data_IF_650300194562
#
_entry.id   IF_650300194562
#
_cell.length_a   1.000
_cell.length_b   1.000
_cell.length_c   1.000
_cell.angle_alpha   90.00
_cell.angle_beta   90.00
_cell.angle_gamma   90.00
#
_symmetry.space_group_name_H-M   'P 1'
#
loop_
_entity.id
_entity.type
_entity.pdbx_description
1 polymer ?
#
# COMPACT_ATOMS: atom_id res chain seq x y z
N UNK A 1 -7.45 -44.10 32.42
CA UNK A 1 -7.04 -42.59 32.00
C UNK A 1 -5.92 -42.69 31.88
N UNK A 2 -5.25 -42.78 30.73
CA UNK A 2 -4.09 -42.28 30.11
C UNK A 2 -3.97 -42.55 28.85
N UNK A 3 -3.80 -41.64 28.16
CA UNK A 3 -3.41 -41.20 26.81
C UNK A 3 -2.78 -39.94 26.87
N UNK A 4 -1.67 -39.41 26.55
CA UNK A 4 -0.36 -39.45 25.38
C UNK A 4 -1.34 -39.02 24.51
N UNK A 5 -0.61 -37.64 23.68
CA UNK A 5 -0.96 -37.20 22.69
C UNK A 5 0.11 -37.14 21.63
N UNK A 6 -0.12 -37.93 20.21
CA UNK A 6 0.97 -38.27 19.54
C UNK A 6 0.95 -37.48 18.56
N UNK A 7 2.05 -36.03 17.94
CA UNK A 7 2.27 -35.05 17.43
C UNK A 7 1.96 -36.27 15.73
N UNK A 8 1.12 -35.82 14.71
CA UNK A 8 1.41 -36.19 13.31
C UNK A 8 2.21 -35.38 12.63
N UNK A 9 3.81 -35.80 12.47
CA UNK A 9 4.82 -34.65 11.93
C UNK A 9 4.38 -35.06 10.25
N UNK A 10 4.32 -34.79 9.41
CA UNK A 10 4.21 -34.56 7.61
C UNK A 10 5.34 -34.37 6.92
N UNK A 11 6.09 -35.07 7.49
CA UNK A 11 7.43 -34.67 6.34
C UNK A 11 6.87 -34.93 5.06
N UNK A 12 7.21 -33.32 4.05
CA UNK A 12 6.71 -33.40 2.67
C UNK A 12 8.49 -33.97 2.19
N UNK A 13 8.26 -35.35 1.19
CA UNK A 13 10.23 -35.58 1.33
C UNK A 13 10.66 -34.63 -0.52
N UNK A 14 11.82 -34.42 -0.60
CA UNK A 14 12.71 -34.43 -1.23
C UNK A 14 11.79 -34.91 -2.81
N UNK A 15 11.15 -36.27 -2.55
CA UNK A 15 11.08 -37.18 -3.52
C UNK A 15 9.92 -36.59 -4.60
N UNK A 16 8.63 -36.04 -4.23
CA UNK A 16 7.99 -35.53 -4.55
C UNK A 16 8.32 -34.27 -5.45
N UNK A 17 9.40 -33.21 -5.01
CA UNK A 17 9.22 -32.60 -6.42
C UNK A 17 9.55 -33.10 -7.94
N UNK A 18 10.34 -34.13 -7.49
CA UNK A 18 11.05 -34.52 -9.30
C UNK A 18 9.88 -35.09 -10.00
N UNK A 19 8.60 -34.95 -9.55
CA UNK A 19 7.42 -35.57 -10.23
C UNK A 19 6.89 -34.58 -11.07
N UNK A 20 7.10 -33.19 -10.94
CA UNK A 20 7.08 -31.78 -11.80
C UNK A 20 8.03 -31.80 -13.14
N UNK A 21 9.14 -32.34 -12.66
CA UNK A 21 9.94 -31.86 -14.09
C UNK A 21 9.80 -32.47 -15.45
N UNK A 22 9.45 -33.46 -15.69
CA UNK A 22 9.22 -34.57 -16.46
C UNK A 22 7.73 -34.40 -16.88
N UNK A 23 6.62 -33.26 -16.39
CA UNK A 23 5.69 -32.86 -16.85
C UNK A 23 5.36 -31.69 -17.96
N UNK A 24 6.93 -31.05 -18.03
CA UNK A 24 7.49 -30.01 -18.53
C UNK A 24 8.80 -29.89 -19.63
N UNK A 25 9.16 -31.49 -19.47
CA UNK A 25 10.34 -31.81 -20.45
C UNK A 25 9.50 -32.29 -21.81
N UNK A 26 8.72 -32.00 -22.12
CA UNK A 26 8.15 -32.21 -23.68
C UNK A 26 7.59 -31.22 -24.60
N UNK A 27 8.68 -29.78 -24.46
CA UNK A 27 7.68 -28.45 -24.87
C UNK A 27 9.52 -28.18 -25.33
N UNK A 28 10.01 -28.62 -26.24
CA UNK A 28 11.33 -28.04 -27.23
C UNK A 28 9.88 -28.05 -28.37
N UNK A 29 11.10 -26.83 -28.86
CA UNK A 29 10.94 -26.24 -30.26
C UNK A 29 9.48 -25.37 -30.62
N UNK A 30 10.04 -23.80 -31.08
CA UNK A 30 9.33 -23.11 -32.44
C UNK A 30 7.90 -22.73 -32.15
N UNK A 31 7.25 -22.33 -30.83
CA UNK A 31 6.42 -21.50 -30.89
C UNK A 31 6.40 -19.71 -30.07
N UNK A 32 6.51 -18.68 -31.18
CA UNK A 32 6.35 -17.76 -30.51
C UNK A 32 5.65 -17.24 -29.68
N UNK A 33 5.06 -17.14 -28.19
CA UNK A 33 3.59 -17.21 -27.68
C UNK A 33 4.32 -15.45 -27.30
N UNK A 34 3.21 -14.44 -27.87
CA UNK A 34 3.63 -13.16 -28.05
C UNK A 34 2.76 -12.87 -26.35
N UNK A 35 3.02 -11.74 -25.78
CA UNK A 35 2.75 -11.35 -24.30
C UNK A 35 0.98 -11.51 -23.85
N UNK A 36 0.36 -11.26 -25.23
CA UNK A 36 -0.84 -11.60 -25.01
C UNK A 36 -1.47 -12.62 -24.86
N UNK A 37 -1.14 -13.64 -25.65
CA UNK A 37 -1.24 -14.70 -25.25
C UNK A 37 -0.34 -15.76 -24.02
N UNK A 38 0.31 -15.08 -23.63
CA UNK A 38 1.05 -15.65 -22.42
C UNK A 38 -0.13 -15.02 -21.06
N UNK A 39 -0.62 -13.70 -21.62
CA UNK A 39 -1.90 -13.11 -20.58
C UNK A 39 -2.96 -14.09 -20.60
N UNK A 40 -3.19 -14.48 -22.26
CA UNK A 40 -4.54 -15.67 -22.06
C UNK A 40 -3.81 -16.61 -21.58
N UNK A 41 -3.15 -17.66 -21.56
CA UNK A 41 -2.85 -18.53 -21.03
C UNK A 41 -2.47 -18.47 -19.62
N UNK A 42 -2.10 -17.68 -18.82
CA UNK A 42 -1.88 -17.27 -17.70
C UNK A 42 -3.67 -16.90 -17.18
N UNK A 43 -4.41 -15.95 -17.90
CA UNK A 43 -5.80 -16.40 -17.29
C UNK A 43 -6.50 -17.70 -17.42
N UNK A 44 -6.33 -18.18 -18.70
CA UNK A 44 -6.94 -20.17 -18.77
C UNK A 44 -6.48 -21.32 -17.49
N UNK A 45 -5.35 -20.71 -16.80
CA UNK A 45 -4.58 -21.71 -15.91
C UNK A 45 -5.03 -20.76 -14.59
N UNK A 46 -5.34 -19.73 -14.64
CA UNK A 46 -6.52 -19.75 -13.17
C UNK A 46 -7.93 -19.85 -13.24
N UNK A 47 -8.10 -19.42 -14.53
CA UNK A 47 -9.90 -20.22 -14.80
C UNK A 47 -9.74 -21.77 -14.33
N UNK A 48 -9.10 -22.65 -14.72
CA UNK A 48 -8.56 -23.91 -14.66
C UNK A 48 -8.04 -24.72 -13.43
N UNK A 49 -7.19 -23.87 -13.01
CA UNK A 49 -7.38 -24.21 -11.32
C UNK A 49 -8.87 -23.14 -10.55
N UNK A 50 -9.78 -22.86 -11.06
CA UNK A 50 -11.17 -23.17 -10.64
C UNK A 50 -11.26 -21.29 -10.10
N UNK A 51 -10.47 -20.08 -10.67
CA UNK A 51 -11.07 -19.21 -9.75
C UNK A 51 -11.46 -18.18 -10.97
N UNK A 52 -12.82 -18.24 -11.38
CA UNK A 52 -13.12 -17.08 -12.20
C UNK A 52 -14.79 -17.10 -11.46
N UNK A 53 -15.38 -15.58 -11.57
CA UNK A 53 -16.13 -15.37 -10.30
C UNK A 53 -17.64 -15.54 -10.61
N UNK A 54 -18.24 -15.78 -11.83
CA UNK A 54 -19.98 -15.53 -11.91
C UNK A 54 -20.60 -16.43 -12.17
N UNK A 55 -19.95 -17.57 -12.41
CA UNK A 55 -21.04 -18.50 -12.60
C UNK A 55 -21.44 -19.84 -11.40
N UNK A 56 -20.89 -19.62 -10.36
CA UNK A 56 -21.52 -20.15 -9.65
C UNK A 56 -22.82 -20.20 -8.77
N UNK A 57 -23.56 -19.10 -9.57
CA UNK A 57 -25.14 -18.87 -9.07
C UNK A 57 -25.63 -19.83 -9.84
N UNK A 58 -25.93 -20.23 -10.86
CA UNK A 58 -26.77 -20.60 -11.89
C UNK A 58 -26.88 -21.95 -11.88
N UNK A 59 -25.70 -22.93 -11.35
CA UNK A 59 -25.82 -24.20 -11.93
C UNK A 59 -26.06 -25.28 -10.62
N UNK A 60 -26.75 -24.77 -9.59
CA UNK A 60 -27.76 -25.76 -8.34
C UNK A 60 -28.61 -25.98 -8.65
N UNK A 61 -28.99 -26.20 -10.24
CA UNK A 61 -31.00 -26.49 -10.41
C UNK A 61 -30.77 -27.55 -11.85
N UNK A 62 -29.75 -28.53 -12.54
CA UNK A 62 -30.82 -29.09 -13.44
C UNK A 62 -29.84 -30.62 -13.52
N UNK A 63 -30.53 -31.25 -12.84
CA UNK A 63 -30.69 -32.73 -13.14
C UNK A 63 -29.01 -33.56 -12.70
N UNK A 64 -29.33 -34.42 -11.48
CA UNK A 64 -30.24 -35.45 -11.38
C UNK A 64 -30.09 -36.28 -12.22
N UNK A 65 -28.85 -37.32 -12.73
CA UNK A 65 -28.94 -38.67 -13.42
C UNK A 65 -28.07 -39.48 -12.56
N UNK A 66 -28.04 -40.42 -12.14
CA UNK A 66 -26.77 -41.38 -11.99
C UNK A 66 -25.93 -41.19 -10.67
N UNK A 67 -26.44 -41.54 -9.85
CA UNK A 67 -25.09 -42.10 -9.21
C UNK A 67 -25.58 -43.39 -7.50
N UNK A 68 -25.44 -44.61 -8.11
CA UNK A 68 -25.29 -45.62 -6.97
C UNK A 68 -24.11 -46.37 -6.00
N UNK A 69 -23.76 -46.30 -4.91
CA UNK A 69 -24.89 -46.38 -3.29
C UNK A 69 -23.94 -46.26 -2.79
N UNK A 70 -24.00 -46.14 -1.39
CA UNK A 70 -25.46 -46.96 -0.83
C UNK A 70 -25.76 -46.27 0.59
N UNK A 71 -26.41 -46.83 1.73
CA UNK A 71 -26.90 -46.27 3.04
C UNK A 71 -26.04 -45.52 3.88
N UNK A 72 -25.98 -44.66 4.65
CA UNK A 72 -26.34 -44.41 6.14
C UNK A 72 -24.75 -45.09 7.50
N UNK A 73 -24.83 -43.71 8.52
CA UNK A 73 -24.96 -43.24 9.26
C UNK A 73 -24.60 -41.81 9.60
N UNK A 74 -25.66 -41.09 10.01
CA UNK A 74 -25.09 -39.30 10.36
C UNK A 74 -24.66 -39.36 11.64
N UNK A 75 -23.78 -38.16 11.67
CA UNK A 75 -23.48 -37.14 12.72
C UNK A 75 -23.02 -36.18 12.16
N UNK A 76 -23.57 -34.66 12.42
CA UNK A 76 -23.11 -33.19 12.13
C UNK A 76 -22.02 -33.00 13.50
N UNK A 77 -21.26 -32.43 12.87
CA UNK A 77 -20.02 -31.62 13.40
C UNK A 77 -19.69 -30.28 12.40
N UNK A 78 -19.29 -28.94 12.61
CA UNK A 78 -19.52 -28.21 12.09
C UNK A 78 -17.87 -27.74 12.02
N UNK A 79 -17.53 -27.74 11.03
CA UNK A 79 -15.88 -27.56 10.68
C UNK A 79 -15.66 -26.05 10.47
N UNK A 80 -15.22 -24.91 11.28
CA UNK A 80 -14.45 -23.65 10.97
C UNK A 80 -13.63 -23.76 9.90
N UNK A 81 -13.13 -23.17 8.74
CA UNK A 81 -12.01 -23.61 8.26
C UNK A 81 -11.46 -21.71 8.74
N UNK A 82 -9.89 -21.62 9.33
CA UNK A 82 -9.51 -20.36 9.15
C UNK A 82 -8.34 -20.45 7.97
N UNK A 83 -8.06 -18.91 7.35
CA UNK A 83 -7.11 -18.81 6.42
C UNK A 83 -6.08 -18.83 6.75
N UNK A 84 -4.44 -19.40 5.95
CA UNK A 84 -3.60 -19.12 6.44
C UNK A 84 -2.63 -19.85 5.50
N UNK A 85 -2.25 -19.58 4.46
CA UNK A 85 -1.21 -20.40 3.95
C UNK A 85 -0.74 -20.69 2.08
N UNK A 86 -1.37 -18.97 2.15
CA UNK A 86 -0.95 -18.72 0.11
C UNK A 86 0.18 -17.92 0.08
N UNK A 87 1.16 -17.45 0.74
CA UNK A 87 2.61 -16.36 0.34
C UNK A 87 3.61 -17.40 0.29
N UNK A 88 4.12 -17.70 -0.51
CA UNK A 88 5.52 -18.73 -0.70
C UNK A 88 5.47 -19.27 -2.32
N UNK A 89 5.17 -18.36 -3.29
CA UNK A 89 5.50 -18.80 -4.82
C UNK A 89 5.41 -17.24 -5.62
N UNK A 90 6.27 -16.30 -5.64
CA UNK A 90 6.19 -15.09 -6.13
C UNK A 90 7.78 -14.50 -6.66
N UNK A 91 9.05 -15.42 -6.11
CA UNK A 91 10.45 -14.41 -6.06
C UNK A 91 11.36 -14.83 -7.04
N UNK A 92 10.96 -15.38 -8.07
CA UNK A 92 11.70 -16.39 -9.17
C UNK A 92 12.06 -16.07 -10.10
N UNK A 93 11.11 -15.15 -10.89
CA UNK A 93 11.71 -14.40 -12.58
C UNK A 93 12.13 -13.24 -12.43
N UNK A 94 13.23 -12.87 -12.02
CA UNK A 94 14.15 -11.60 -12.27
C UNK A 94 15.24 -11.66 -12.58
N UNK A 95 16.09 -12.63 -13.68
CA UNK A 95 17.13 -12.26 -14.16
C UNK A 95 16.94 -13.11 -15.28
N UNK A 96 18.20 -12.44 -16.08
CA UNK A 96 18.55 -12.65 -17.87
C UNK A 96 17.35 -12.59 -18.85
N UNK A 97 17.66 -11.82 -19.82
CA UNK A 97 19.02 -11.22 -20.53
C UNK A 97 18.82 -10.10 -21.40
N UNK A 98 19.66 -9.35 -21.57
CA UNK A 98 19.33 -8.26 -23.16
C UNK A 98 20.24 -8.56 -24.02
N UNK A 99 20.58 -8.59 -24.88
CA UNK A 99 20.82 -8.70 -26.32
C UNK A 99 20.54 -8.59 -27.54
N UNK A 100 21.10 -7.23 -28.52
CA UNK A 100 21.23 -6.87 -29.96
C UNK A 100 19.67 -6.92 -31.21
N UNK A 101 19.23 -5.75 -31.18
CA UNK A 101 19.25 -5.34 -32.65
C UNK A 101 18.51 -6.33 -34.01
N UNK A 102 18.05 -5.39 -34.62
CA UNK A 102 17.49 -5.21 -36.11
C UNK A 102 16.50 -4.67 -36.52
N UNK A 103 17.12 -4.23 -37.59
CA UNK A 103 16.23 -3.03 -38.43
C UNK A 103 14.63 -4.18 -39.43
N UNK A 104 13.88 -3.75 -39.73
CA UNK A 104 13.29 -3.71 -40.87
C UNK A 104 12.17 -2.59 -41.36
N UNK A 105 11.70 -2.43 -42.39
CA UNK A 105 10.90 -1.70 -42.83
C UNK A 105 9.10 -2.47 -42.90
N UNK A 106 8.53 -0.72 -43.17
CA UNK A 106 7.03 -0.83 -44.15
C UNK A 106 6.04 -1.74 -43.35
N UNK A 107 4.66 -1.57 -43.97
CA UNK A 107 4.08 -0.53 -44.62
C UNK A 107 2.35 -0.32 -44.34
N UNK A 108 2.00 0.47 -44.12
CA UNK A 108 0.43 0.64 -44.97
C UNK A 108 -0.56 0.06 -44.88
N UNK A 109 -1.59 0.70 -44.14
CA UNK A 109 -3.01 0.27 -44.62
C UNK A 109 -3.94 1.57 -44.66
N UNK A 110 -4.93 1.69 -45.19
CA UNK A 110 -5.49 3.07 -46.01
C UNK A 110 -7.21 3.03 -45.80
N UNK A 111 -7.49 4.13 -46.03
CA UNK A 111 -8.91 4.30 -46.31
C UNK A 111 -10.20 3.88 -44.98
N UNK A 112 -10.70 4.88 -43.90
CA UNK A 112 -11.83 5.50 -44.66
C UNK A 112 -12.42 7.08 -44.46
N UNK A 113 -12.53 7.95 -44.50
CA UNK A 113 -13.45 9.45 -45.02
C UNK A 113 -14.75 9.38 -45.42
N UNK A 114 -15.41 10.17 -44.22
CA UNK A 114 -16.42 10.99 -44.74
C UNK A 114 -16.33 12.57 -44.87
N UNK A 115 -17.30 12.82 -45.83
CA UNK A 115 -17.45 13.95 -46.43
C UNK A 115 -17.72 15.18 -45.56
N UNK A 116 -17.09 16.32 -45.47
CA UNK A 116 -17.65 17.72 -44.91
C UNK A 116 -19.24 18.52 -44.83
N UNK A 117 -19.94 19.09 -44.44
CA UNK A 117 -21.01 19.30 -44.66
C UNK A 117 -20.99 20.95 -44.57
N UNK A 118 -21.54 21.40 -45.74
CA UNK A 118 -21.92 22.80 -45.85
C UNK A 118 -21.70 24.37 -44.62
N UNK A 119 -20.59 25.34 -45.61
CA UNK A 119 -20.69 26.53 -44.80
C UNK A 119 -22.06 27.37 -44.69
N UNK A 120 -22.28 28.21 -44.12
CA UNK A 120 -23.17 29.37 -44.14
C UNK A 120 -22.95 30.53 -44.88
N UNK A 121 -23.61 31.06 -45.58
CA UNK A 121 -23.46 32.18 -46.43
C UNK A 121 -23.60 33.68 -46.42
N UNK A 122 -23.27 34.55 -46.72
CA UNK A 122 -23.65 36.07 -46.44
C UNK A 122 -23.49 36.72 -47.23
N UNK A 123 -24.18 37.03 -47.84
CA UNK A 123 -24.28 38.21 -49.06
C UNK A 123 -24.67 40.27 -48.56
N UNK A 124 -24.42 40.74 -49.44
CA UNK A 124 -24.54 42.08 -49.48
C UNK A 124 -24.12 43.17 -48.62
N UNK A 125 -23.82 44.25 -49.32
CA UNK A 125 -23.68 45.13 -50.48
C UNK A 125 -23.30 45.62 -51.51
N UNK A 126 -23.62 45.69 -52.16
CA UNK A 126 -23.03 46.81 -53.51
C UNK A 126 -23.14 47.88 -53.74
N UNK A 127 -22.23 48.97 -53.98
CA UNK A 127 -22.15 50.20 -55.46
C UNK A 127 -21.29 50.55 -55.22
N UNK A 128 -20.28 51.10 -56.54
CA UNK A 128 -19.65 52.49 -56.48
C UNK A 128 -18.83 51.66 -57.69
N UNK A 129 -18.70 52.00 -58.82
CA UNK A 129 -17.73 52.44 -59.65
C UNK A 129 -16.73 53.05 -59.52
N UNK A 130 -15.34 53.43 -59.50
CA UNK A 130 -14.06 54.00 -60.03
C UNK A 130 -13.15 53.13 -60.53
N UNK A 131 -12.31 53.36 -61.89
CA UNK A 131 -11.52 52.89 -62.64
C UNK A 131 -10.65 53.31 -62.70
N UNK A 132 -9.21 52.88 -61.80
CA UNK A 132 -8.02 53.41 -61.80
C UNK A 132 -6.94 52.04 -61.77
N UNK A 133 -6.34 52.11 -62.79
CA UNK A 133 -5.31 50.96 -63.47
C UNK A 133 -4.03 51.58 -62.66
N UNK A 134 -3.79 50.86 -61.34
CA UNK A 134 -2.29 50.82 -60.79
C UNK A 134 -2.41 49.32 -60.67
N UNK A 135 -1.14 48.47 -61.12
CA UNK A 135 -0.56 47.49 -60.59
C UNK A 135 0.35 47.58 -59.06
N UNK A 136 0.03 46.85 -58.15
CA UNK A 136 0.17 47.38 -56.79
C UNK A 136 0.40 45.81 -56.14
N UNK A 137 1.85 45.46 -56.57
CA UNK A 137 1.36 44.17 -55.97
C UNK A 137 1.56 43.69 -54.08
N UNK A 138 1.18 44.12 -53.71
CA UNK A 138 0.78 43.98 -52.33
C UNK A 138 -1.01 43.30 -51.39
N UNK A 139 -1.22 43.28 -52.35
CA UNK A 139 -2.81 42.61 -52.11
C UNK A 139 -2.87 41.67 -51.31
N UNK A 140 -1.75 40.44 -51.14
CA UNK A 140 -1.60 39.27 -50.79
C UNK A 140 -1.00 38.96 -49.68
N UNK A 141 -0.82 39.68 -48.93
CA UNK A 141 -0.13 39.33 -47.18
C UNK A 141 -0.84 39.54 -45.97
N UNK A 142 -2.05 39.27 -46.20
CA UNK A 142 -2.59 39.33 -45.15
C UNK A 142 -3.37 37.61 -44.05
N UNK A 143 -3.11 37.81 -43.38
CA UNK A 143 -2.93 36.45 -42.46
C UNK A 143 -4.47 35.57 -42.41
N UNK A 144 -4.70 34.48 -43.04
CA UNK A 144 -5.91 34.08 -43.21
C UNK A 144 -6.72 34.17 -42.10
N UNK A 145 -8.08 33.62 -42.30
CA UNK A 145 -8.75 33.30 -40.80
C UNK A 145 -8.91 31.43 -40.57
N UNK A 146 -7.94 31.07 -39.90
CA UNK A 146 -8.01 29.59 -40.02
C UNK A 146 -8.72 28.88 -38.63
N UNK A 147 -9.48 30.07 -37.84
CA UNK A 147 -9.81 29.54 -36.67
C UNK A 147 -11.11 28.44 -36.71
N UNK A 148 -11.21 27.74 -35.91
CA UNK A 148 -11.86 26.13 -35.60
C UNK A 148 -11.29 25.12 -36.93
N UNK A 149 -10.69 25.57 -37.94
CA UNK A 149 -10.08 24.41 -38.60
C UNK A 149 -9.26 23.49 -38.03
N UNK A 150 -9.18 22.21 -38.61
CA UNK A 150 -8.06 21.22 -38.33
C UNK A 150 -6.84 21.32 -38.38
N UNK A 151 -5.99 21.26 -37.54
CA UNK A 151 -4.78 21.72 -36.90
C UNK A 151 -3.80 21.61 -38.86
N UNK A 152 -3.53 20.26 -39.62
CA UNK A 152 -3.16 20.08 -40.82
C UNK A 152 -3.58 21.02 -41.86
N UNK A 153 -5.31 21.61 -42.09
CA UNK A 153 -5.75 22.27 -42.98
C UNK A 153 -4.77 23.43 -42.92
N UNK A 154 -5.29 23.95 -41.37
CA UNK A 154 -4.79 25.22 -41.28
C UNK A 154 -3.28 25.72 -41.49
N UNK A 155 -2.64 25.07 -40.96
CA UNK A 155 -0.94 25.06 -41.45
C UNK A 155 -0.81 25.02 -43.40
N UNK A 156 -1.69 24.34 -43.78
CA UNK A 156 -1.53 24.00 -45.29
C UNK A 156 -1.94 25.58 -45.85
N UNK A 157 -3.21 26.35 -45.50
CA UNK A 157 -3.52 27.66 -45.62
C UNK A 157 -2.53 28.80 -45.50
N UNK A 158 -2.14 28.71 -44.25
CA UNK A 158 -0.63 29.81 -43.88
C UNK A 158 0.17 29.44 -44.83
N UNK A 159 0.79 28.10 -44.97
CA UNK A 159 1.96 27.83 -45.89
C UNK A 159 1.48 28.67 -47.27
N UNK A 160 0.19 28.58 -47.51
CA UNK A 160 -0.41 29.23 -49.16
C UNK A 160 -0.62 30.71 -49.21
N UNK A 161 -0.40 30.78 -48.26
CA UNK A 161 -0.51 32.63 -48.03
C UNK A 161 1.11 33.02 -47.59
N UNK A 162 2.05 32.36 -47.47
CA UNK A 162 3.17 32.79 -47.81
C UNK A 162 3.71 32.80 -46.31
N UNK A 163 3.17 32.16 -45.40
CA UNK A 163 3.76 32.62 -43.95
C UNK A 163 4.16 31.16 -43.64
N UNK A 164 5.05 31.27 -42.23
CA UNK A 164 5.37 30.02 -41.50
C UNK A 164 4.77 29.66 -40.21
N UNK A 165 4.10 28.56 -39.91
CA UNK A 165 3.60 28.08 -39.17
C UNK A 165 4.17 27.53 -38.04
N UNK A 166 3.74 28.13 -37.13
CA UNK A 166 4.92 27.65 -35.59
C UNK A 166 3.66 27.12 -34.37
N UNK A 167 2.97 26.01 -34.12
CA UNK A 167 2.34 25.79 -33.29
C UNK A 167 2.48 25.58 -31.91
N UNK A 168 1.45 25.94 -31.09
CA UNK A 168 1.73 26.34 -29.96
C UNK A 168 0.04 25.11 -29.08
N UNK A 169 0.59 24.46 -28.77
CA UNK A 169 -0.73 24.06 -27.61
C UNK A 169 -1.29 24.11 -26.53
N UNK A 170 -2.59 24.60 -25.95
CA UNK A 170 -3.33 25.26 -24.91
C UNK A 170 -4.36 24.01 -24.96
N UNK A 171 -4.98 24.49 -23.53
CA UNK A 171 -6.63 23.75 -23.63
C UNK A 171 -7.61 24.97 -23.79
N UNK A 172 -9.16 24.13 -24.31
CA UNK A 172 -9.91 25.04 -24.34
C UNK A 172 -10.82 24.23 -24.15
N UNK A 173 -11.90 24.64 -23.35
CA UNK A 173 -13.45 23.85 -23.19
C UNK A 173 -13.95 23.74 -24.08
N UNK A 174 -14.37 24.38 -25.35
CA UNK A 174 -15.27 24.77 -26.76
C UNK A 174 -14.43 24.26 -27.20
N UNK A 175 -13.62 24.57 -27.74
CA UNK A 175 -12.72 23.55 -29.23
C UNK A 175 -12.04 22.19 -29.09
N UNK A 176 -12.49 21.51 -30.20
CA UNK A 176 -12.13 20.05 -29.92
C UNK A 176 -11.04 19.63 -30.04
N UNK A 177 -10.12 19.08 -29.50
CA UNK A 177 -9.01 18.06 -29.74
C UNK A 177 -8.20 18.53 -30.71
N UNK A 178 -7.13 18.80 -31.52
CA UNK A 178 -6.76 18.71 -32.59
C UNK A 178 -7.01 20.34 -33.84
N UNK A 179 -8.10 21.31 -33.34
CA UNK A 179 -8.93 22.25 -33.98
C UNK A 179 -8.02 23.46 -33.71
N UNK A 180 -7.70 24.41 -34.41
CA UNK A 180 -7.08 25.86 -34.29
C UNK A 180 -8.43 26.77 -33.29
N UNK A 181 -7.72 27.18 -32.14
CA UNK A 181 -8.33 28.00 -31.17
C UNK A 181 -8.36 29.56 -31.45
N UNK A 182 -7.18 29.61 -32.50
CA UNK A 182 -6.86 31.32 -33.23
C UNK A 182 -5.40 31.44 -33.40
N UNK A 183 -4.90 32.34 -34.02
CA UNK A 183 -3.49 32.61 -33.95
C UNK A 183 -3.08 34.00 -33.71
N UNK A 184 -1.38 34.24 -33.53
CA UNK A 184 -0.80 35.14 -33.60
C UNK A 184 0.42 35.47 -34.69
N UNK A 185 -0.17 36.34 -35.00
CA UNK A 185 -0.76 37.43 -35.53
C UNK A 185 -2.05 37.31 -35.70
N UNK A 186 -3.15 37.85 -35.51
CA UNK A 186 -4.77 37.68 -35.59
C UNK A 186 -4.94 37.51 -37.30
N UNK A 187 -6.03 37.09 -37.81
CA UNK A 187 -6.52 37.02 -38.89
C UNK A 187 -7.01 38.57 -39.25
N UNK A 188 -6.51 38.96 -40.56
CA UNK A 188 -7.13 39.86 -41.41
C UNK A 188 -5.64 41.02 -40.99
N UNK A 189 -4.81 40.65 -39.98
CA UNK A 189 -3.62 41.51 -40.02
C UNK A 189 -2.15 41.42 -40.99
N UNK A 190 -2.13 42.40 -41.52
CA UNK A 190 -0.60 42.37 -42.90
C UNK A 190 0.20 42.20 -42.21
N UNK A 191 1.40 41.35 -42.91
CA UNK A 191 2.56 40.95 -42.53
C UNK A 191 3.58 40.85 -43.48
N UNK A 192 5.03 40.48 -43.04
CA UNK A 192 5.94 40.04 -44.42
C UNK A 192 5.96 38.90 -44.73
N UNK A 193 6.65 38.82 -46.22
CA UNK A 193 6.37 37.05 -46.61
C UNK A 193 7.28 36.26 -45.32
N UNK A 194 7.57 35.44 -45.72
CA UNK A 194 8.13 34.17 -44.39
C UNK A 194 8.22 34.56 -42.62
N UNK A 195 7.26 35.75 -42.64
CA UNK A 195 6.85 36.04 -41.34
C UNK A 195 5.96 34.38 -40.45
N UNK A 196 6.68 34.39 -38.97
CA UNK A 196 6.08 33.73 -38.12
C UNK A 196 4.68 33.53 -37.68
N UNK A 197 4.16 33.15 -37.94
CA UNK A 197 2.56 32.90 -37.27
C UNK A 197 2.48 31.77 -36.53
N UNK A 198 1.56 32.27 -35.03
CA UNK A 198 1.59 31.51 -34.08
C UNK A 198 0.08 30.26 -34.15
N UNK A 199 0.17 28.99 -34.41
CA UNK A 199 -1.28 28.53 -34.26
C UNK A 199 -1.45 27.89 -32.69
N UNK A 200 -2.52 28.42 -32.08
CA UNK A 200 -2.79 28.00 -30.94
C UNK A 200 -3.72 26.49 -31.23
N UNK A 201 -3.31 25.17 -30.55
CA UNK A 201 -3.92 24.06 -30.99
C UNK A 201 -4.48 23.51 -29.78
N UNK A 202 -5.74 23.01 -29.90
CA UNK A 202 -6.64 22.92 -28.42
C UNK A 202 -5.99 21.77 -28.50
N UNK A 203 -5.94 21.20 -27.11
CA UNK A 203 -5.76 20.28 -26.48
C UNK A 203 -7.11 19.53 -25.81
N UNK A 204 -8.44 19.83 -26.58
CA UNK A 204 -9.21 19.51 -25.95
C UNK A 204 -9.73 20.57 -24.36
N UNK A 205 -11.02 20.13 -23.45
CA UNK A 205 -11.23 20.50 -22.18
C UNK A 205 -10.14 19.64 -21.63
N UNK A 206 -9.75 20.86 -20.58
CA UNK A 206 -8.67 19.84 -19.28
C UNK A 206 -9.02 18.94 -18.94
N UNK A 207 -8.81 17.56 -18.75
CA UNK A 207 -9.58 16.67 -18.15
C UNK A 207 -10.19 17.08 -16.29
N UNK A 208 -11.35 16.43 -16.19
CA UNK A 208 -11.90 16.65 -14.81
C UNK A 208 -10.75 15.92 -13.65
N UNK A 209 -10.00 16.33 -12.13
CA UNK A 209 -9.71 15.49 -11.70
C UNK A 209 -10.22 14.54 -11.57
N UNK A 210 -9.90 13.42 -11.58
CA UNK A 210 -10.02 11.91 -11.04
C UNK A 210 -10.42 12.11 -9.02
N UNK A 211 -11.44 12.12 -9.34
CA UNK A 211 -12.25 12.53 -8.02
C UNK A 211 -13.07 11.03 -7.34
N UNK A 212 -12.99 10.67 -5.99
CA UNK A 212 -12.90 9.06 -5.37
C UNK A 212 -13.92 9.46 -4.30
N UNK A 213 -14.60 8.81 -3.86
CA UNK A 213 -15.68 8.53 -2.75
C UNK A 213 -15.21 8.05 -1.48
N UNK A 214 -14.55 8.96 -0.42
CA UNK A 214 -14.11 8.60 1.05
C UNK A 214 -15.11 7.31 1.31
N UNK A 215 -14.67 5.75 1.20
CA UNK A 215 -15.00 4.80 2.35
C UNK A 215 -14.91 4.84 3.39
N UNK A 216 -16.17 4.64 4.34
CA UNK A 216 -16.26 4.10 6.11
C UNK A 216 -15.48 2.84 6.44
N UNK A 217 -14.14 3.42 7.29
CA UNK A 217 -13.41 2.30 7.66
C UNK A 217 -13.46 2.30 8.95
N UNK A 218 -13.86 2.94 9.92
CA UNK A 218 -14.44 2.97 11.43
C UNK A 218 -14.74 1.97 12.06
N UNK A 219 -13.63 0.99 12.73
CA UNK A 219 -14.48 -0.30 13.12
C UNK A 219 -13.65 -1.27 12.55
N UNK A 220 -13.27 -1.25 11.34
CA UNK A 220 -12.21 -2.17 10.38
C UNK A 220 -11.07 -2.49 11.15
N UNK A 221 -10.42 -3.54 10.96
CA UNK A 221 -8.50 -3.78 11.29
C UNK A 221 -8.33 -3.23 9.98
N UNK A 222 -7.21 -2.36 10.55
CA UNK A 222 -6.20 -1.79 9.99
C UNK A 222 -5.20 -2.24 8.82
N UNK A 223 -5.35 -3.60 8.67
CA UNK A 223 -4.77 -4.08 6.93
C UNK A 223 -6.19 -4.11 6.10
N UNK A 224 -7.23 -4.74 6.62
CA UNK A 224 -8.68 -4.01 5.84
C UNK A 224 -8.77 -2.65 5.27
N UNK A 225 -8.97 -1.88 6.09
CA UNK A 225 -9.52 -0.34 5.99
C UNK A 225 -8.28 0.38 4.93
N UNK A 226 -7.05 0.11 5.29
CA UNK A 226 -5.79 0.36 4.09
C UNK A 226 -5.73 -0.20 3.10
N UNK A 227 -6.42 -1.91 2.21
CA UNK A 227 -6.72 -2.12 1.60
C UNK A 227 -7.66 -1.24 0.66
N UNK A 228 -8.81 -1.44 1.30
CA UNK A 228 -10.13 -0.34 1.36
C UNK A 228 -10.04 1.11 0.10
N UNK A 229 -9.38 1.70 1.36
CA UNK A 229 -9.16 2.88 1.16
C UNK A 229 -7.63 3.44 -0.25
N UNK A 230 -7.31 1.88 -0.26
CA UNK A 230 -5.60 1.93 -1.90
C UNK A 230 -6.59 1.74 -2.87
N UNK A 231 -7.57 0.83 -2.34
CA UNK A 231 -8.34 0.43 -3.74
C UNK A 231 -9.53 1.47 -4.36
N UNK A 232 -9.76 2.23 -2.97
CA UNK A 232 -10.64 3.16 -3.61
C UNK A 232 -9.49 4.60 -4.05
N UNK A 233 -8.47 4.27 -4.06
CA UNK A 233 -7.38 5.60 -4.80
C UNK A 233 -6.76 6.47 -3.96
N UNK A 234 -7.18 6.40 -2.87
CA UNK A 234 -6.73 7.13 -1.69
C UNK A 234 -5.58 6.64 -0.84
N UNK A 235 -4.46 7.78 -0.84
CA UNK A 235 -3.25 7.66 0.09
C UNK A 235 -3.42 7.48 1.36
N UNK A 236 -2.79 6.61 2.19
CA UNK A 236 -3.45 6.20 4.29
C UNK A 236 -2.21 6.48 4.48
N UNK A 237 -1.99 6.97 5.80
CA UNK A 237 -1.40 7.39 6.91
C UNK A 237 -1.90 6.53 8.54
N UNK A 238 -1.15 6.19 8.92
CA UNK A 238 -1.69 5.79 9.83
C UNK A 238 -1.10 6.38 11.07
N UNK A 239 -2.30 6.30 12.34
CA UNK A 239 -1.41 6.87 13.88
C UNK A 239 -2.07 6.58 14.76
N UNK A 240 -1.34 5.45 15.39
CA UNK A 240 -2.04 5.16 16.72
C UNK A 240 -2.15 6.07 17.75
N UNK A 241 -3.01 5.36 18.36
CA UNK A 241 -4.15 6.52 19.67
C UNK A 241 -4.73 5.36 20.44
N UNK A 242 -4.10 5.85 21.56
CA UNK A 242 -4.59 5.01 22.92
C UNK A 242 -6.47 4.98 23.15
N UNK A 243 -7.11 3.52 23.05
CA UNK A 243 -8.58 4.02 22.41
C UNK A 243 -9.24 2.07 23.00
N UNK A 244 -10.28 2.39 23.70
CA UNK A 244 -11.03 1.34 24.48
C UNK A 244 -11.22 -0.10 23.30
N UNK A 245 -11.00 0.45 21.82
CA UNK A 245 -11.31 -0.72 21.48
C UNK A 245 -10.20 -1.33 21.16
N UNK A 246 -10.08 -3.14 20.38
CA UNK A 246 -9.14 -3.83 20.49
C UNK A 246 -8.18 -3.56 19.27
N UNK A 247 -7.03 -4.14 19.64
CA UNK A 247 -5.67 -3.41 19.36
C UNK A 247 -5.76 -3.87 17.68
N UNK A 248 -5.12 -2.69 17.04
CA UNK A 248 -5.05 -2.66 15.61
C UNK A 248 -6.59 -2.26 14.96
N UNK A 249 -7.43 -1.77 15.45
CA UNK A 249 -8.63 -1.51 14.99
C UNK A 249 -8.95 0.13 14.85
N UNK A 250 -9.51 0.29 13.52
CA UNK A 250 -9.60 1.60 13.29
C UNK A 250 -10.61 2.27 13.97
N UNK A 251 -10.61 3.53 14.82
CA UNK A 251 -10.92 3.72 15.66
C UNK A 251 -11.76 5.66 15.14
N UNK A 252 -11.05 6.06 14.41
CA UNK A 252 -11.09 7.63 13.45
C UNK A 252 -10.44 7.37 12.24
N UNK A 253 -11.40 8.30 11.41
CA UNK A 253 -11.03 8.50 9.84
C UNK A 253 -10.45 10.43 9.96
N UNK A 254 -9.40 10.69 9.43
CA UNK A 254 -9.66 12.07 9.08
C UNK A 254 -10.42 13.14 8.49
N UNK A 255 -11.40 12.47 7.45
CA UNK A 255 -12.15 12.73 6.16
C UNK A 255 -13.29 11.82 6.59
N UNK A 256 -14.26 12.44 6.91
CA UNK A 256 -15.88 11.79 6.76
C UNK A 256 -16.15 10.96 5.71
N UNK A 257 -16.80 9.69 6.09
CA UNK A 257 -17.21 8.92 4.90
C UNK A 257 -18.08 9.44 3.64
N UNK A 258 -18.21 9.20 2.47
CA UNK A 258 -19.03 9.16 1.04
C UNK A 258 -18.07 10.64 0.90
N UNK A 259 -17.70 11.54 1.39
CA UNK A 259 -16.99 12.70 1.08
C UNK A 259 -16.80 12.54 -0.19
N UNK A 260 -16.20 13.31 -1.24
CA UNK A 260 -15.80 13.43 -2.58
C UNK A 260 -14.16 13.88 -2.11
N UNK A 261 -13.13 13.48 -2.85
CA UNK A 261 -11.77 13.85 -2.89
C UNK A 261 -11.10 13.29 -4.23
N UNK A 262 -10.05 14.25 -3.87
CA UNK A 262 -9.33 13.89 -5.45
C UNK A 262 -8.05 12.56 -5.18
N UNK A 263 -8.46 11.73 -6.31
CA UNK A 263 -7.38 10.74 -5.89
C UNK A 263 -6.04 11.08 -5.95
N UNK A 264 -5.63 10.00 -4.75
CA UNK A 264 -4.29 10.35 -4.37
C UNK A 264 -3.99 11.46 -3.01
N UNK A 265 -5.11 11.83 -3.13
CA UNK A 265 -5.11 12.65 -1.33
C UNK A 265 -5.09 11.90 -0.39
N UNK A 266 -4.38 12.39 0.34
CA UNK A 266 -4.37 11.70 1.64
C UNK A 266 -5.05 11.81 3.06
N UNK A 267 -5.62 10.46 3.54
CA UNK A 267 -6.16 10.39 4.44
C UNK A 267 -5.76 9.62 5.62
N UNK A 268 -5.57 10.20 6.46
CA UNK A 268 -5.44 9.75 8.12
C UNK A 268 -6.39 8.95 8.74
N UNK A 269 -5.64 7.71 9.05
CA UNK A 269 -6.70 6.91 10.05
C UNK A 269 -6.02 6.83 11.45
N UNK A 270 -6.99 6.97 12.46
CA UNK A 270 -6.52 6.44 13.98
C UNK A 270 -6.77 5.18 14.39
N UNK A 271 -6.03 4.59 14.29
CA UNK A 271 -5.99 3.27 14.99
C UNK A 271 -5.72 2.71 16.51
N UNK A 272 -6.34 1.79 16.96
CA UNK A 272 -6.78 1.73 18.30
C UNK A 272 -4.82 0.76 18.68
N UNK A 273 -4.34 1.75 19.60
CA UNK A 273 -3.07 0.86 20.75
C UNK A 273 -4.01 0.00 21.41
N UNK A 274 -5.07 0.01 21.70
CA UNK A 274 -5.42 -0.68 23.27
C UNK A 274 -5.67 0.05 24.26
N UNK A 275 -6.85 0.06 24.91
CA UNK A 275 -6.25 0.69 26.51
C UNK A 275 -5.65 -0.30 27.54
N UNK A 276 -4.55 0.24 27.51
CA UNK A 276 -3.44 -0.91 28.38
C UNK A 276 -3.56 0.29 29.90
N UNK A 277 -4.51 -0.03 30.20
CA UNK A 277 -4.15 0.66 31.99
C UNK A 277 -3.07 0.09 32.71
N UNK A 278 -2.48 0.69 33.18
CA UNK A 278 -1.00 -0.15 34.00
C UNK A 278 -1.40 -1.23 35.15
N UNK A 279 -1.07 -2.41 34.91
CA UNK A 279 -1.54 -3.15 35.50
C UNK A 279 -0.21 -2.97 36.72
N UNK A 280 -1.13 -3.14 38.02
CA UNK A 280 -0.47 -3.52 39.69
C UNK A 280 -0.10 -5.04 39.54
N UNK A 281 0.97 -5.73 39.45
CA UNK A 281 1.96 -6.33 39.76
C UNK A 281 3.06 -6.75 40.83
N UNK A 282 2.81 -7.45 42.01
CA UNK A 282 3.31 -7.49 43.48
C UNK A 282 4.99 -8.51 43.07
N UNK A 283 5.97 -8.36 42.76
CA UNK A 283 7.04 -9.04 42.73
C UNK A 283 7.49 -9.59 44.06
N UNK A 284 7.76 -10.60 44.28
CA UNK A 284 8.38 -11.31 45.63
C UNK A 284 9.78 -11.94 45.34
N UNK A 285 10.80 -11.22 45.86
CA UNK A 285 12.22 -11.74 45.57
C UNK A 285 12.59 -12.23 47.25
N UNK A 286 13.34 -13.50 46.80
CA UNK A 286 13.78 -14.31 48.41
C UNK A 286 15.42 -13.58 48.83
N UNK A 287 15.56 -13.79 49.98
CA UNK A 287 16.93 -13.06 49.99
C UNK A 287 17.78 -14.49 50.74
N UNK A 288 18.67 -14.42 51.00
CA UNK A 288 19.74 -15.32 51.34
C UNK A 288 19.03 -15.17 53.42
N UNK A 289 19.12 -16.32 53.99
CA UNK A 289 18.57 -16.18 55.35
C UNK A 289 19.79 -15.42 56.30
N UNK A 290 21.18 -16.13 55.81
CA UNK A 290 22.44 -15.49 56.52
C UNK A 290 22.89 -13.93 56.29
N UNK A 291 21.64 -13.02 55.43
CA UNK A 291 21.99 -11.95 55.07
C UNK A 291 22.12 -10.79 56.64
N UNK A 292 22.56 -9.92 56.38
CA UNK A 292 23.03 -8.91 57.77
C UNK A 292 23.02 -7.52 57.64
N UNK A 293 22.84 -6.62 58.56
CA UNK A 293 22.82 -5.41 58.15
C UNK A 293 21.50 -4.93 57.72
N UNK A 294 22.15 -3.56 57.42
CA UNK A 294 20.90 -3.01 56.18
C UNK A 294 21.50 -2.15 54.85
N UNK A 295 20.49 -2.31 53.86
CA UNK A 295 20.80 -2.66 52.38
C UNK A 295 19.52 -1.41 51.92
N UNK A 296 20.30 -0.66 50.77
CA UNK A 296 19.24 -0.40 49.93
C UNK A 296 19.19 -1.16 48.54
N UNK A 297 17.69 -1.39 47.91
CA UNK A 297 17.47 -2.10 46.93
C UNK A 297 17.09 -1.65 46.22
N UNK A 298 17.52 -1.02 44.72
CA UNK A 298 16.78 -0.73 43.84
C UNK A 298 16.60 -2.09 42.30
N UNK A 299 15.28 -1.33 42.10
CA UNK A 299 15.10 -2.11 40.72
C UNK A 299 15.05 -1.07 39.28
N UNK A 300 15.92 -1.85 38.69
CA UNK A 300 15.78 -0.59 37.47
C UNK A 300 15.71 -1.44 36.34
N UNK A 301 15.48 -0.51 34.66
CA UNK A 301 15.09 -0.88 33.96
C UNK A 301 16.61 -1.63 32.96
N UNK A 302 15.63 -2.12 31.66
CA UNK A 302 16.53 -2.42 30.86
C UNK A 302 17.43 -1.36 30.06
N UNK A 303 17.31 0.08 30.06
CA UNK A 303 18.42 0.67 30.02
C UNK A 303 18.96 1.42 31.36
N UNK A 304 19.05 0.30 32.40
CA UNK A 304 19.91 0.88 34.17
C UNK A 304 19.13 2.16 34.74
N UNK A 305 18.20 2.62 34.16
CA UNK A 305 17.31 4.01 35.35
C UNK A 305 16.62 2.88 36.25
N UNK A 306 17.16 3.41 37.89
CA UNK A 306 16.37 2.92 38.85
C UNK A 306 14.53 3.75 38.88
N UNK A 307 13.91 2.35 38.62
CA UNK A 307 12.53 2.78 39.17
C UNK A 307 11.78 2.90 40.29
N UNK A 308 12.27 1.79 40.93
CA UNK A 308 11.83 1.75 41.96
C UNK A 308 13.33 1.56 43.02
N UNK A 309 13.26 1.53 44.34
CA UNK A 309 14.11 1.97 45.35
C UNK A 309 13.44 1.34 46.91
N UNK A 310 14.10 0.62 47.45
CA UNK A 310 13.24 -0.09 49.04
C UNK A 310 14.43 -0.08 49.71
N UNK A 311 14.66 0.34 50.95
CA UNK A 311 15.33 0.41 52.16
C UNK A 311 15.04 -0.90 52.80
N UNK A 312 15.59 -2.16 53.21
CA UNK A 312 15.50 -2.85 53.77
C UNK A 312 16.62 -2.82 55.32
N UNK A 313 16.30 -3.66 56.13
CA UNK A 313 17.25 -4.75 57.14
C UNK A 313 17.48 -5.78 57.75
N UNK A 314 18.06 -6.77 56.69
CA UNK A 314 18.38 -7.98 57.20
C UNK A 314 17.91 -8.42 58.74
N UNK A 315 18.24 -8.13 59.69
CA UNK A 315 18.53 -8.39 61.27
C UNK A 315 16.98 -8.08 61.22
N UNK A 316 16.39 -7.31 61.10
CA UNK A 316 14.71 -7.60 61.35
C UNK A 316 13.56 -8.45 60.88
N UNK A 317 14.07 -8.81 59.39
CA UNK A 317 13.90 -9.43 58.81
C UNK A 317 13.31 -11.08 59.50
N UNK A 318 11.76 -11.76 58.80
CA UNK A 318 11.88 -13.01 60.12
C UNK A 318 12.50 -14.14 59.55
N UNK A 319 12.20 -15.13 59.91
CA UNK A 319 13.21 -16.46 59.27
C UNK A 319 12.73 -16.61 57.66
N UNK A 320 12.03 -16.51 57.45
CA UNK A 320 12.19 -16.10 55.50
C UNK A 320 12.25 -14.92 55.09
N UNK A 321 13.23 -13.99 54.79
CA UNK A 321 13.76 -13.27 54.24
C UNK A 321 13.37 -12.94 52.74
N UNK A 322 12.30 -11.85 52.57
CA UNK A 322 11.95 -11.75 51.69
C UNK A 322 11.48 -10.54 51.38
N UNK A 323 11.65 -9.54 50.27
CA UNK A 323 11.07 -8.35 49.94
C UNK A 323 10.43 -8.23 48.87
N UNK A 324 9.17 -7.31 48.80
CA UNK A 324 8.14 -7.21 47.65
C UNK A 324 8.36 -5.97 47.39
N UNK A 325 8.00 -5.54 45.20
CA UNK A 325 7.94 -4.43 45.03
C UNK A 325 6.19 -4.92 44.44
N UNK A 326 5.88 -3.62 44.47
CA UNK A 326 4.07 -3.55 43.55
C UNK A 326 4.82 -2.73 42.33
N UNK A 327 5.09 -3.08 40.89
CA UNK A 327 4.91 -2.42 39.99
C UNK A 327 3.95 -2.08 38.86
N UNK A 328 3.88 -1.31 38.48
CA UNK A 328 3.07 -0.71 37.70
C UNK A 328 3.52 -0.66 36.48
N UNK A 329 3.20 -0.99 35.04
CA UNK A 329 3.09 -1.20 34.19
C UNK A 329 2.48 -1.87 32.80
N UNK A 330 3.14 -1.99 31.48
CA UNK A 330 2.21 -1.78 30.25
C UNK A 330 3.39 -2.79 29.50
N UNK A 331 2.78 -4.47 28.93
CA UNK A 331 3.45 -5.18 27.85
C UNK A 331 3.90 -5.84 28.97
N UNK A 332 5.38 -5.97 28.30
CA UNK A 332 6.75 -6.70 28.78
C UNK A 332 7.62 -6.03 29.22
N UNK A 333 8.00 -6.19 30.29
CA UNK A 333 9.38 -5.40 30.75
C UNK A 333 10.43 -6.20 31.15
N UNK A 334 11.57 -5.71 31.23
CA UNK A 334 12.38 -6.58 32.11
C UNK A 334 13.07 -5.55 33.44
N UNK A 335 13.42 -6.15 34.57
CA UNK A 335 14.08 -5.71 35.82
C UNK A 335 15.51 -6.02 36.46
N UNK A 336 16.20 -5.07 36.38
CA UNK A 336 17.50 -5.60 37.12
C UNK A 336 17.92 -5.37 38.76
N UNK A 337 17.63 -6.12 39.42
CA UNK A 337 18.09 -6.19 41.02
C UNK A 337 18.80 -5.68 41.47
N UNK A 338 19.47 -4.80 41.83
CA UNK A 338 20.98 -4.17 42.58
C UNK A 338 20.36 -3.77 44.04
N UNK A 339 21.47 -4.54 44.56
CA UNK A 339 21.64 -4.74 46.42
C UNK A 339 22.54 -3.63 46.81
N UNK A 340 22.65 -2.66 47.57
CA UNK A 340 23.49 -2.20 47.92
C UNK A 340 23.76 -2.04 49.14
N UNK A 341 24.97 -2.54 49.84
CA UNK A 341 24.99 -2.34 51.25
C UNK A 341 24.90 -0.79 52.34
N UNK A 342 24.50 -0.31 52.68
CA UNK A 342 24.19 1.02 53.61
C UNK A 342 25.80 1.51 54.34
N UNK A 343 25.81 0.01 54.90
CA UNK A 343 27.33 0.72 55.76
C UNK A 343 28.92 0.13 54.83
N UNK A 344 28.60 -0.16 53.72
CA UNK A 344 30.12 -0.34 53.02
C UNK A 344 29.87 0.31 51.56
N UNK A 345 28.99 0.92 51.06
CA UNK A 345 28.47 1.30 49.77
C UNK A 345 28.70 0.59 48.47
N UNK A 346 29.07 -0.91 48.70
CA UNK A 346 29.45 -2.05 47.79
C UNK A 346 27.88 -1.59 47.65
N UNK A 347 27.92 -2.30 45.76
CA UNK A 347 26.66 -3.04 45.36
C UNK A 347 27.12 -4.25 44.57
N UNK A 348 26.06 -5.30 44.50
CA UNK A 348 25.70 -6.29 43.61
C UNK A 348 24.76 -6.37 42.55
N UNK A 349 24.75 -7.19 41.42
CA UNK A 349 23.64 -7.53 40.90
C UNK A 349 23.40 -8.62 41.16
N UNK A 350 22.30 -8.67 42.38
CA UNK A 350 21.48 -9.89 42.51
C UNK A 350 20.94 -10.79 41.71
N UNK A 351 19.85 -10.29 40.62
CA UNK A 351 19.33 -10.93 39.45
C UNK A 351 18.45 -10.36 38.80
N UNK A 352 17.93 -11.11 37.76
CA UNK A 352 16.88 -10.17 37.02
C UNK A 352 15.07 -11.02 37.13
N UNK A 353 14.09 -10.01 36.46
CA UNK A 353 12.88 -10.09 36.21
C UNK A 353 12.68 -10.19 35.13
N UNK A 354 12.19 -11.40 33.92
CA UNK A 354 11.04 -10.46 33.05
C UNK A 354 9.96 -10.74 33.29
N UNK A 355 9.04 -9.18 33.36
CA UNK A 355 7.66 -9.09 34.09
C UNK A 355 6.36 -8.79 32.53
N UNK A 356 5.71 -9.50 32.37
CA UNK A 356 4.70 -9.24 31.87
C UNK A 356 3.12 -8.57 32.33
N UNK A 357 3.10 -7.55 32.25
CA UNK A 357 1.98 -7.25 32.93
C UNK A 357 0.63 -7.16 32.34
N UNK A 358 0.76 -7.68 30.62
CA UNK A 358 -0.44 -8.43 30.00
C UNK A 358 -0.65 -9.36 30.55
N UNK A 359 0.25 -10.34 31.01
CA UNK A 359 -0.47 -11.99 31.16
C UNK A 359 -0.15 -12.23 32.76
N UNK A 360 0.12 -11.00 33.52
CA UNK A 360 0.14 -10.84 35.02
C UNK A 360 1.38 -11.66 35.49
N UNK A 361 2.25 -12.00 35.05
CA UNK A 361 3.63 -13.15 35.30
C UNK A 361 4.76 -12.27 35.17
N UNK A 362 5.53 -13.10 36.34
CA UNK A 362 6.70 -12.36 36.56
C UNK A 362 7.72 -13.21 37.34
N UNK A 363 8.82 -13.62 35.92
CA UNK A 363 9.82 -14.49 35.78
C UNK A 363 11.13 -14.10 36.60
N UNK A 364 11.34 -14.70 37.59
CA UNK A 364 12.72 -14.43 37.84
C UNK A 364 13.86 -15.48 37.60
N UNK A 365 14.86 -14.54 37.09
CA UNK A 365 16.00 -15.48 37.30
C UNK A 365 16.49 -16.86 38.65
N UNK A 366 16.46 -17.78 37.97
CA UNK A 366 16.52 -19.35 39.42
C UNK A 366 18.34 -19.30 39.66
N UNK A 367 18.87 -17.86 38.91
CA UNK A 367 20.41 -18.68 39.58
C UNK A 367 20.56 -16.60 40.04
N UNK A 368 20.13 -16.72 40.80
CA UNK A 368 20.15 -15.10 42.24
C UNK A 368 22.15 -15.21 42.62
N UNK A 369 22.49 -13.77 42.43
CA UNK A 369 23.93 -13.74 42.83
C UNK A 369 23.68 -14.00 44.58
N UNK A 370 23.40 -15.02 45.21
CA UNK A 370 23.73 -15.27 46.59
C UNK A 370 25.17 -15.28 47.06
N UNK A 371 26.20 -15.43 46.61
CA UNK A 371 27.63 -15.72 47.08
C UNK A 371 27.87 -13.90 47.16
N UNK A 372 27.64 -13.42 46.16
CA UNK A 372 28.55 -12.33 46.10
C UNK A 372 27.45 -11.35 47.13
N UNK A 373 26.05 -11.00 47.17
CA UNK A 373 25.27 -10.41 48.15
C UNK A 373 25.95 -11.11 49.29
N UNK A 374 25.76 -12.43 49.75
CA UNK A 374 26.73 -12.90 51.36
C UNK A 374 28.38 -11.78 51.65
N UNK A 375 28.42 -11.83 50.69
CA UNK A 375 29.75 -11.05 50.75
C UNK A 375 29.60 -9.18 51.42
N UNK A 376 28.69 -8.93 50.93
CA UNK A 376 28.26 -7.43 51.30
C UNK A 376 28.28 -7.51 53.22
N UNK A 377 27.98 -8.60 53.46
CA UNK A 377 27.19 -8.90 55.46
C UNK A 377 28.28 -7.79 55.65
N UNK A 378 28.28 -6.88 57.08
CA UNK A 378 28.88 -6.03 57.84
C UNK A 378 30.16 -7.39 58.42
N UNK A 379 30.85 -6.86 59.39
CA UNK A 379 31.95 -7.47 59.79
C UNK A 379 31.67 -7.89 61.14
N UNK A 380 32.01 -8.99 61.52
CA UNK A 380 31.47 -9.98 63.02
C UNK A 380 32.24 -8.76 63.83
#
# INVERSE_FOLDING_TARGET
MKRENEELKIDLSVQDAELFEDTFAGFEENAEVTDAQKKRVLSSVMRKAGFEMNEIINEKRKNITASKTDDTEVRRGKIQVKRGGIIAACVAVLTVGVITAGMLHMNNINADIPKPASQPTSDVYATGDEDTDTTDDNAENIMPDVTEYEQKVAESTIRAAGFIPVIREKYDDVIPAGMVIGTEPAPGTELALDSGVTLFISKGKLGEPETVTVPNVVGMKEDEAMLLLKEAGLSVKNKDVLNSAEKGTVVEQSVEPDTTLNKYDEITISVSAGITEPVKLTIRTPLPGDLRGSYRIDLCDEDGTVKYTKSINADTLGEVKTFDFDLEGIGAEKFTIIITSDETDKSVIYGEYAVDFTNKTADMDQNLNTADLLALNPAE
#
